data_IF_996839240229
#
_entry.id   IF_996839240229
#
_cell.length_a   1.000
_cell.length_b   1.000
_cell.length_c   1.000
_cell.angle_alpha   90.00
_cell.angle_beta   90.00
_cell.angle_gamma   90.00
#
_symmetry.space_group_name_H-M   'P 1'
#
loop_
_entity.id
_entity.type
_entity.pdbx_description
1 polymer ?
#
# COMPACT_ATOMS: atom_id res chain seq x y z
N UNK A 1 -5.92 -16.30 13.32
CA UNK A 1 -7.11 -15.39 13.03
C UNK A 1 -5.74 -14.25 13.04
N UNK A 2 -5.71 -13.26 11.98
CA UNK A 2 -5.05 -12.43 11.62
C UNK A 2 -5.56 -10.56 12.26
N UNK A 3 -4.81 -10.04 12.92
CA UNK A 3 -5.36 -8.47 13.84
C UNK A 3 -6.53 -8.11 12.74
N UNK A 4 -5.71 -8.23 11.75
CA UNK A 4 -6.85 -7.17 10.45
C UNK A 4 -8.61 -8.82 10.12
N UNK A 5 -8.34 -9.37 10.57
CA UNK A 5 -9.92 -9.72 10.67
C UNK A 5 -11.18 -9.70 12.11
N UNK A 6 -10.45 -8.58 12.76
CA UNK A 6 -11.05 -7.67 13.41
C UNK A 6 -12.13 -6.44 13.29
N UNK A 7 -11.68 -5.98 11.95
CA UNK A 7 -12.41 -4.90 11.66
C UNK A 7 -13.18 -5.10 10.40
N UNK A 8 -14.52 -4.35 10.66
CA UNK A 8 -15.78 -4.51 9.98
C UNK A 8 -15.98 -4.21 8.82
N UNK A 9 -14.99 -2.56 8.42
CA UNK A 9 -14.17 -1.57 7.63
C UNK A 9 -13.40 -1.21 7.16
N UNK A 10 -12.29 -1.13 5.96
CA UNK A 10 -11.19 -0.79 6.33
C UNK A 10 -11.28 0.01 4.59
N UNK A 11 -10.33 1.53 5.06
CA UNK A 11 -9.82 1.83 3.78
C UNK A 11 -8.06 1.94 3.93
N UNK A 12 -7.72 1.79 2.89
CA UNK A 12 -6.46 1.15 2.33
C UNK A 12 -5.74 2.91 1.39
N UNK A 13 -4.56 3.04 1.85
CA UNK A 13 -4.02 4.28 1.65
C UNK A 13 -2.49 3.60 1.21
N UNK A 14 -2.09 3.83 0.09
CA UNK A 14 -0.91 3.64 -0.59
C UNK A 14 -0.11 4.66 -0.96
N UNK A 15 1.38 5.03 -0.23
CA UNK A 15 2.21 5.77 -0.77
C UNK A 15 2.58 5.53 -2.02
N UNK A 16 2.76 4.94 -2.92
CA UNK A 16 3.62 4.48 -3.83
C UNK A 16 1.98 3.81 -4.91
N UNK A 17 2.30 3.77 -6.07
CA UNK A 17 1.64 3.37 -7.15
C UNK A 17 1.91 2.08 -7.12
N UNK A 18 2.54 1.15 -7.16
CA UNK A 18 3.31 -0.38 -7.54
C UNK A 18 2.31 -0.67 -5.76
N UNK A 19 2.32 -0.18 -5.22
CA UNK A 19 1.07 -0.90 -3.42
C UNK A 19 0.12 -0.71 -3.96
N UNK A 20 -0.33 0.58 -4.54
CA UNK A 20 -1.97 0.70 -5.16
C UNK A 20 -1.82 -0.99 -5.77
N UNK A 21 -1.32 -0.99 -7.16
CA UNK A 21 -1.45 -2.19 -7.79
C UNK A 21 -1.54 -3.11 -7.30
N UNK A 22 -0.41 -3.29 -6.75
CA UNK A 22 -0.46 -5.07 -5.54
C UNK A 22 -1.56 -4.97 -4.79
N UNK A 23 -2.66 -3.68 -3.89
CA UNK A 23 -3.20 -3.74 -3.36
C UNK A 23 -4.97 -4.18 -4.02
N UNK A 24 -4.79 -3.61 -5.19
CA UNK A 24 -6.20 -3.68 -6.44
C UNK A 24 -6.18 -5.31 -6.76
N UNK A 25 -4.90 -5.84 -6.84
CA UNK A 25 -5.00 -7.31 -7.49
C UNK A 25 -5.43 -7.95 -6.48
N UNK A 26 -5.04 -8.12 -4.86
CA UNK A 26 -4.97 -8.52 -4.23
C UNK A 26 -7.01 -8.81 -3.64
N UNK A 27 -7.49 -7.34 -3.98
CA UNK A 27 -8.77 -7.08 -3.59
C UNK A 27 -9.59 -8.15 -5.13
N UNK A 28 -9.13 -7.63 -6.23
CA UNK A 28 -9.89 -8.00 -7.80
C UNK A 28 -9.89 -9.69 -7.65
N UNK A 29 -8.65 -10.26 -6.69
CA UNK A 29 -8.70 -11.72 -6.76
C UNK A 29 -9.07 -12.46 -5.54
N UNK A 30 -9.80 -11.71 -4.78
CA UNK A 30 -10.10 -12.28 -3.20
C UNK A 30 -9.41 -12.70 -2.49
N UNK A 31 -7.97 -12.43 -2.20
CA UNK A 31 -7.27 -12.82 -1.70
C UNK A 31 -6.70 -12.00 -0.24
N UNK A 32 -7.75 -10.93 -0.32
CA UNK A 32 -7.63 -10.05 0.84
C UNK A 32 -8.18 -10.74 2.22
N UNK A 33 -7.96 -10.16 3.28
CA UNK A 33 -8.51 -10.74 4.98
C UNK A 33 -9.94 -10.54 4.97
N UNK A 34 -10.52 -9.72 4.62
CA UNK A 34 -11.76 -9.21 4.67
C UNK A 34 -12.70 -9.26 3.23
N UNK A 35 -13.78 -9.12 3.16
CA UNK A 35 -14.37 -8.91 1.40
C UNK A 35 -14.63 -7.58 1.23
N UNK A 36 -13.88 -7.77 -0.10
CA UNK A 36 -13.35 -6.81 -1.00
C UNK A 36 -14.64 -5.39 -0.62
N UNK A 37 -15.85 -5.74 -0.72
CA UNK A 37 -16.87 -4.55 -0.39
C UNK A 37 -17.10 -3.93 1.05
N UNK A 38 -16.24 -4.22 1.76
CA UNK A 38 -15.76 -3.69 3.11
C UNK A 38 -14.92 -2.96 3.13
N UNK A 39 -14.14 -3.25 2.08
CA UNK A 39 -12.96 -2.02 1.59
C UNK A 39 -12.90 -1.18 0.77
N UNK A 40 -12.65 0.34 0.64
CA UNK A 40 -12.19 1.43 0.59
C UNK A 40 -11.33 1.67 0.32
N UNK A 41 -11.35 2.18 -1.49
CA UNK A 41 -9.61 2.46 -2.16
C UNK A 41 -9.65 4.03 -2.94
N UNK A 42 -10.94 4.26 -2.68
CA UNK A 42 -11.05 5.52 -3.59
C UNK A 42 -10.01 7.06 -2.81
N UNK A 43 -10.06 6.35 -2.16
CA UNK A 43 -8.40 7.25 -1.35
C UNK A 43 -7.18 7.00 -1.30
N UNK A 44 -6.70 5.77 -1.87
CA UNK A 44 -5.58 4.92 -2.00
C UNK A 44 -4.66 5.92 -2.19
N UNK A 45 -4.77 6.91 -3.22
CA UNK A 45 -3.49 8.12 -3.70
C UNK A 45 -3.87 9.29 -2.98
N UNK A 46 -4.78 9.34 -2.08
CA UNK A 46 -5.19 10.97 -1.04
C UNK A 46 -3.88 11.58 -0.95
N UNK A 47 -2.77 12.00 -2.10
CA UNK A 47 -2.16 12.62 -1.96
C UNK A 47 -1.94 14.03 -2.36
N UNK A 48 -3.02 14.60 -1.78
CA UNK A 48 -3.81 15.96 -1.40
C UNK A 48 -4.69 16.14 -0.29
N UNK A 49 -4.38 17.51 0.51
CA UNK A 49 -5.06 17.97 1.76
C UNK A 49 -6.44 17.77 1.41
N UNK A 50 -7.14 18.09 0.63
CA UNK A 50 -8.63 18.00 0.53
C UNK A 50 -8.58 16.34 0.64
N UNK A 51 -8.03 15.97 -0.71
CA UNK A 51 -8.49 14.06 -0.41
C UNK A 51 -8.22 13.45 0.89
N UNK A 52 -7.63 13.71 1.52
CA UNK A 52 -6.90 13.28 2.84
C UNK A 52 -8.02 13.30 4.20
N UNK A 53 -8.60 15.28 3.76
CA UNK A 53 -9.73 15.81 4.46
C UNK A 53 -11.05 14.93 4.23
N UNK A 54 -11.18 15.13 2.77
CA UNK A 54 -12.34 14.03 2.54
C UNK A 54 -12.22 12.49 2.85
N UNK A 55 -11.35 11.57 2.84
CA UNK A 55 -11.28 10.21 3.21
C UNK A 55 -11.70 10.41 5.01
N UNK A 56 -11.22 11.72 5.85
CA UNK A 56 -11.56 11.81 7.34
C UNK A 56 -12.73 11.88 7.48
N UNK A 57 -13.16 13.00 6.94
CA UNK A 57 -14.63 13.13 7.09
C UNK A 57 -15.76 12.10 6.53
N UNK A 58 -15.15 11.22 5.57
CA UNK A 58 -16.18 10.22 5.17
C UNK A 58 -15.97 8.80 6.02
N UNK A 59 -14.96 8.67 6.78
CA UNK A 59 -14.39 7.84 7.35
C UNK A 59 -15.16 7.75 8.82
N UNK A 60 -15.49 9.08 9.50
CA UNK A 60 -16.18 9.51 11.04
C UNK A 60 -17.41 9.58 10.83
N UNK A 61 -17.76 9.88 9.68
CA UNK A 61 -19.61 10.02 9.58
C UNK A 61 -20.01 8.83 8.97
N UNK A 62 -19.69 8.20 9.03
CA UNK A 62 -20.66 6.60 8.27
C UNK A 62 -20.64 5.79 9.57
N UNK A 63 -21.69 5.33 9.40
CA UNK A 63 -22.21 4.16 10.77
C UNK A 63 -21.55 2.89 10.00
N UNK A 64 -20.94 1.79 10.53
CA UNK A 64 -20.14 0.92 10.65
C UNK A 64 -20.51 -0.25 11.71
N UNK A 65 -21.33 -1.63 10.91
CA UNK A 65 -21.51 -2.63 11.49
C UNK A 65 -20.08 -3.28 12.62
N UNK A 66 -19.22 -2.25 13.24
CA UNK A 66 -18.19 -2.96 13.65
C UNK A 66 -16.79 -1.90 13.76
N UNK A 67 -15.61 -2.36 14.40
CA UNK A 67 -14.69 -1.29 14.65
C UNK A 67 -13.82 -1.14 12.70
N UNK A 68 -13.58 0.27 12.45
CA UNK A 68 -12.90 0.43 11.04
C UNK A 68 -11.32 1.38 11.19
N UNK A 69 -10.79 0.83 10.30
CA UNK A 69 -9.82 1.29 10.13
C UNK A 69 -9.30 2.12 9.21
N UNK A 70 -7.99 2.26 8.65
CA UNK A 70 -7.37 3.01 7.73
C UNK A 70 -6.04 2.04 7.98
N UNK A 71 -5.14 1.55 6.77
CA UNK A 71 -4.23 0.53 6.61
C UNK A 71 -3.35 1.77 5.38
N UNK A 72 -2.60 1.92 6.29
CA UNK A 72 -1.38 2.64 5.17
C UNK A 72 -0.74 1.61 5.05
N UNK A 73 -0.32 1.59 3.69
CA UNK A 73 0.67 0.62 3.22
C UNK A 73 2.26 1.95 2.26
N UNK A 74 3.39 1.39 2.76
CA UNK A 74 4.14 2.33 2.67
C UNK A 74 5.76 2.02 3.02
N UNK A 75 6.42 2.37 1.51
CA UNK A 75 8.09 1.34 1.63
C UNK A 75 8.88 1.95 2.72
N UNK A 76 8.52 2.41 3.92
CA UNK A 76 9.87 2.66 4.35
C UNK A 76 9.23 2.75 6.19
N UNK A 77 9.22 2.05 7.01
CA UNK A 77 9.61 2.45 8.77
C UNK A 77 9.47 3.78 9.32
N UNK A 78 10.27 4.78 8.40
CA UNK A 78 10.55 6.10 9.00
C UNK A 78 9.20 7.25 8.38
N UNK A 79 8.70 6.75 7.57
CA UNK A 79 7.63 7.42 7.25
C UNK A 79 6.40 7.16 8.19
N UNK A 80 5.69 8.25 8.43
CA UNK A 80 4.92 8.17 9.10
C UNK A 80 3.56 8.75 8.86
N UNK A 81 2.11 8.14 9.21
CA UNK A 81 1.22 8.56 8.89
C UNK A 81 0.68 9.59 9.47
N UNK A 82 1.33 10.68 10.39
CA UNK A 82 1.53 12.30 10.61
C UNK A 82 1.78 13.17 9.54
N UNK A 83 2.57 12.51 8.60
CA UNK A 83 3.39 13.36 7.50
C UNK A 83 2.03 13.67 6.48
N UNK A 84 1.62 12.63 6.48
CA UNK A 84 0.99 12.24 5.38
C UNK A 84 -0.95 13.67 5.41
N UNK A 85 -1.22 13.25 7.10
CA UNK A 85 -2.28 14.24 6.86
C UNK A 85 -2.46 15.35 8.12
N UNK A 86 -3.37 16.25 7.94
CA UNK A 86 -2.69 17.56 8.79
C UNK A 86 -3.16 17.04 10.50
N UNK A 87 -2.42 17.62 11.27
CA UNK A 87 -3.23 17.66 12.57
C UNK A 87 -4.32 17.77 13.48
N UNK A 88 -5.37 18.29 12.28
CA UNK A 88 -6.70 18.47 12.69
C UNK A 88 -7.52 16.63 12.24
N UNK A 89 -6.92 16.27 11.33
CA UNK A 89 -7.35 15.36 10.76
C UNK A 89 -6.69 14.11 11.34
N UNK A 90 -5.64 13.93 11.67
CA UNK A 90 -4.55 12.77 12.70
C UNK A 90 -5.97 12.96 14.51
N UNK A 91 -6.75 14.00 14.73
CA UNK A 91 -7.24 14.16 15.64
C UNK A 91 -8.33 13.60 15.94
N UNK A 92 -9.26 13.90 14.87
CA UNK A 92 -10.64 13.36 14.52
C UNK A 92 -10.28 11.96 14.21
N UNK A 93 -9.45 11.10 13.37
CA UNK A 93 -9.62 9.85 13.70
C UNK A 93 -9.04 9.47 14.84
N UNK A 94 -8.17 10.13 16.13
CA UNK A 94 -8.12 9.41 17.07
C UNK A 94 -9.30 10.04 18.48
N UNK A 95 -10.10 10.32 17.93
CA UNK A 95 -11.15 10.84 18.59
C UNK A 95 -12.79 10.04 18.32
N UNK A 96 -12.59 9.74 17.26
CA UNK A 96 -13.15 8.67 16.39
C UNK A 96 -12.89 7.27 16.68
N UNK A 97 -11.93 7.01 17.61
CA UNK A 97 -11.25 5.66 17.87
C UNK A 97 -10.81 4.74 16.57
N UNK A 98 -10.78 5.38 15.52
CA UNK A 98 -10.52 4.90 14.50
C UNK A 98 -8.62 4.30 14.18
N UNK A 99 -8.66 3.35 13.98
CA UNK A 99 -7.17 2.82 14.01
C UNK A 99 -6.41 3.34 12.80
N UNK A 100 -5.25 3.35 12.46
CA UNK A 100 -4.41 3.28 11.51
C UNK A 100 -3.32 2.64 11.90
N UNK A 101 -3.27 1.37 10.67
CA UNK A 101 -2.16 0.39 10.51
C UNK A 101 -1.62 0.69 9.57
N UNK A 102 -0.04 0.50 9.74
CA UNK A 102 1.43 0.51 9.25
C UNK A 102 1.65 -0.87 8.63
N UNK A 103 1.44 -0.87 6.90
CA UNK A 103 1.81 -2.25 6.38
C UNK A 103 2.91 -1.55 5.96
N UNK A 104 4.32 -2.10 6.31
CA UNK A 104 5.59 -1.92 5.73
C UNK A 104 5.60 -2.23 4.69
N UNK A 105 6.25 -1.72 3.61
CA UNK A 105 6.42 -2.86 2.43
C UNK A 105 7.91 -2.77 2.00
N UNK A 106 9.41 -2.82 3.12
CA UNK A 106 10.52 -2.74 3.45
C UNK A 106 11.22 -4.06 2.97
N UNK A 107 11.86 -3.98 1.93
CA UNK A 107 12.48 -2.73 1.56
C UNK A 107 12.18 -2.11 0.38
N UNK A 108 11.49 -2.48 -0.14
CA UNK A 108 10.69 -2.33 -1.36
C UNK A 108 9.74 -3.15 -2.34
N UNK A 109 8.39 -3.06 -2.26
CA UNK A 109 7.60 -4.07 -3.13
C UNK A 109 8.53 -4.93 -4.31
N UNK A 110 9.25 -3.74 -4.95
CA UNK A 110 10.36 -4.37 -6.07
C UNK A 110 11.10 -5.30 -5.95
N UNK A 111 11.28 -5.66 -4.54
CA UNK A 111 12.02 -7.05 -4.44
C UNK A 111 11.47 -8.07 -4.72
N UNK A 112 10.14 -7.96 -4.79
CA UNK A 112 9.28 -9.38 -4.37
C UNK A 112 9.40 -9.49 -6.33
N UNK A 113 10.02 -8.51 -7.15
CA UNK A 113 9.75 -8.46 -8.84
C UNK A 113 11.45 -9.20 -9.16
N UNK A 114 12.67 -8.99 -8.57
CA UNK A 114 13.81 -9.30 -8.08
C UNK A 114 13.89 -11.21 -7.77
N UNK A 115 12.58 -11.54 -6.93
CA UNK A 115 13.11 -12.26 -5.98
C UNK A 115 12.25 -13.37 -7.10
N UNK A 116 10.88 -13.00 -8.30
CA UNK A 116 10.33 -13.38 -9.12
C UNK A 116 10.99 -14.62 -10.34
N UNK A 117 12.54 -13.84 -10.38
CA UNK A 117 13.29 -14.22 -11.57
C UNK A 117 14.58 -15.06 -11.15
N UNK A 118 15.29 -15.75 -11.20
CA UNK A 118 16.89 -16.50 -10.57
C UNK A 118 17.76 -15.77 -11.07
N UNK A 119 17.67 -15.46 -12.25
CA UNK A 119 18.90 -14.20 -13.13
C UNK A 119 19.04 -13.38 -12.54
N UNK A 120 17.43 -12.05 -12.40
CA UNK A 120 17.34 -10.88 -11.67
C UNK A 120 18.42 -11.22 -10.31
N UNK A 121 17.61 -12.27 -9.12
CA UNK A 121 18.33 -12.20 -8.43
C UNK A 121 19.94 -12.59 -8.46
N UNK A 122 20.71 -13.46 -9.01
CA UNK A 122 21.76 -13.33 -9.00
C UNK A 122 22.64 -12.36 -9.80
N UNK A 123 21.53 -11.68 -10.73
CA UNK A 123 22.45 -10.63 -10.80
C UNK A 123 22.66 -9.55 -9.68
N UNK A 124 21.24 -9.50 -8.77
CA UNK A 124 21.16 -8.40 -7.72
C UNK A 124 22.27 -8.84 -6.78
N UNK A 125 22.35 -10.43 -6.10
CA UNK A 125 23.58 -10.74 -5.31
C UNK A 125 24.66 -10.15 -5.55
N UNK A 126 24.86 -10.31 -6.83
CA UNK A 126 26.47 -9.91 -7.59
C UNK A 126 26.76 -8.49 -7.36
N UNK A 127 25.61 -7.19 -7.65
CA UNK A 127 25.66 -6.36 -7.62
C UNK A 127 25.50 -5.68 -6.06
N UNK A 128 26.49 -5.93 -5.68
CA UNK A 128 26.84 -5.01 -4.21
C UNK A 128 25.60 -4.38 -3.80
N UNK A 129 24.82 -4.17 -2.69
CA UNK A 129 24.38 -3.26 -1.98
C UNK A 129 23.07 -2.70 -2.21
N UNK A 130 22.91 -2.73 -3.78
CA UNK A 130 22.00 -1.73 -4.74
C UNK A 130 20.53 -1.42 -4.20
N UNK A 131 19.90 -0.48 -3.83
CA UNK A 131 18.35 -0.07 -3.45
C UNK A 131 17.87 -1.41 -4.81
N UNK A 132 16.23 -2.38 -4.52
CA UNK A 132 15.74 -2.58 -5.49
C UNK A 132 15.89 -1.65 -6.36
N UNK A 133 14.87 -0.59 -6.20
CA UNK A 133 14.37 0.46 -6.86
C UNK A 133 15.35 0.83 -7.84
N UNK A 134 16.55 0.87 -7.62
CA UNK A 134 17.87 1.60 -8.21
C UNK A 134 18.11 0.31 -9.40
N UNK A 135 18.21 -0.85 -8.97
CA UNK A 135 18.98 -2.38 -9.10
C UNK A 135 18.08 -2.62 -10.89
N UNK A 136 16.88 -2.51 -9.85
CA UNK A 136 15.46 -2.53 -11.32
C UNK A 136 15.60 -1.44 -12.69
N UNK A 137 15.90 -0.05 -11.72
CA UNK A 137 16.02 1.11 -13.18
C UNK A 137 17.01 0.90 -14.34
N UNK A 138 18.27 0.22 -13.19
CA UNK A 138 19.40 0.26 -14.02
C UNK A 138 19.52 -1.24 -14.97
N UNK A 139 19.33 -2.65 -14.35
CA UNK A 139 19.58 -3.43 -14.60
C UNK A 139 18.25 -4.16 -15.76
N UNK A 140 17.24 -3.92 -15.28
CA UNK A 140 15.72 -4.12 -16.63
C UNK A 140 15.85 -2.99 -17.71
N UNK A 141 16.08 -2.06 -17.72
CA UNK A 141 16.33 -0.68 -18.03
C UNK A 141 14.58 -0.35 -17.93
N UNK A 142 14.32 -0.82 -17.14
CA UNK A 142 12.56 -0.65 -16.98
C UNK A 142 12.52 0.78 -15.89
N UNK A 143 12.38 1.80 -16.63
CA UNK A 143 12.11 3.34 -16.75
C UNK A 143 10.59 3.17 -16.57
N UNK A 144 10.03 1.98 -16.52
CA UNK A 144 8.12 1.66 -16.55
C UNK A 144 7.82 0.99 -15.00
N UNK A 145 8.70 0.09 -14.50
CA UNK A 145 8.21 -0.31 -13.53
C UNK A 145 7.68 0.40 -11.95
N UNK A 146 7.65 2.02 -12.13
CA UNK A 146 6.71 2.43 -11.95
C UNK A 146 5.76 3.10 -12.13
N UNK A 147 5.47 2.96 -13.60
CA UNK A 147 4.06 3.55 -14.17
C UNK A 147 3.12 2.57 -14.05
N UNK A 148 1.69 3.08 -14.06
CA UNK A 148 0.83 2.32 -14.01
C UNK A 148 0.76 0.72 -14.44
N UNK A 149 0.70 -0.50 -14.05
CA UNK A 149 0.16 -1.44 -14.97
C UNK A 149 1.76 -2.57 -15.18
N UNK A 150 2.73 -1.51 -14.78
CA UNK A 150 3.89 -2.30 -15.31
C UNK A 150 4.51 -2.93 -14.54
N UNK A 151 4.31 -3.28 -12.80
CA UNK A 151 4.70 -3.86 -12.31
C UNK A 151 3.89 -5.18 -12.28
N UNK A 152 2.98 -5.17 -12.09
CA UNK A 152 1.81 -6.43 -12.69
C UNK A 152 1.77 -6.91 -13.91
N UNK A 153 2.19 -6.00 -14.57
CA UNK A 153 2.93 -6.95 -16.53
C UNK A 153 3.94 -7.62 -16.24
N UNK A 154 5.20 -7.40 -14.92
CA UNK A 154 6.39 -7.88 -15.23
C UNK A 154 6.27 -9.25 -14.27
N UNK A 155 5.31 -9.22 -13.32
CA UNK A 155 5.20 -10.16 -12.02
C UNK A 155 4.81 -11.30 -12.44
N UNK A 156 5.64 -12.85 -12.78
CA UNK A 156 5.15 -13.96 -13.58
C UNK A 156 4.20 -14.60 -12.61
N UNK A 157 4.12 -14.30 -11.20
CA UNK A 157 3.20 -15.09 -10.44
C UNK A 157 1.61 -14.55 -10.10
N UNK A 158 1.97 -13.50 -10.69
CA UNK A 158 0.18 -12.54 -10.78
C UNK A 158 -0.24 -12.18 -12.32
N UNK A 159 0.01 -13.42 -13.35
CA UNK A 159 -0.18 -13.33 -14.89
C UNK A 159 -0.56 -14.99 -14.84
#
# INVERSE_FOLDING_TARGET
MTVLSEYSYMYIVCEGTNEEEVINWILENNYFVIDSLKVNTDYSRARSKKSSEEMVHEITQYDYDGKVAVLYVHDSAKEKWHGLINRACNNELLNSHIDVIDIITAPEIEVLYIYSNDELLKKWNKGSKVKPSIFCKQYLKCNDIKNKGKFLEKFPVLQ
#
